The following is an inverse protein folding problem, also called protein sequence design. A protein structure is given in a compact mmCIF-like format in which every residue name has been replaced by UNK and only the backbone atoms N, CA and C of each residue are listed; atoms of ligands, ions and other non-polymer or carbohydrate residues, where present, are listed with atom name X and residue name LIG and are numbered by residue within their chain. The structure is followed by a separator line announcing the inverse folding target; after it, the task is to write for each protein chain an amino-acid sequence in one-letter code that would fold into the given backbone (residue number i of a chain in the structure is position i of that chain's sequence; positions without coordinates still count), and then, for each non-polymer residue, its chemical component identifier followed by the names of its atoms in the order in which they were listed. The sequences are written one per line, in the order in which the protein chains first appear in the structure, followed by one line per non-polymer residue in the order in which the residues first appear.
data_IF_808330578124
#
_entry.id   IF_808330578124
#
_cell.length_a   1.000
_cell.length_b   1.000
_cell.length_c   1.000
_cell.angle_alpha   90.00
_cell.angle_beta   90.00
_cell.angle_gamma   90.00
#
_symmetry.space_group_name_H-M   'P 1'
#
loop_
_entity.id
_entity.type
_entity.pdbx_description
1 polymer ?
#
# COMPACT_ATOMS: atom_id res chain seq x y z
N UNK A 1 -33.62 -1.55 34.33
CA UNK A 1 -34.70 -2.65 34.54
C UNK A 1 -35.91 -2.63 32.88
N UNK A 2 -36.03 -3.42 33.08
CA UNK A 2 -36.15 -3.68 31.10
C UNK A 2 -37.75 -3.70 30.61
N UNK A 3 -37.61 -3.35 29.23
CA UNK A 3 -38.62 -3.87 28.88
C UNK A 3 -38.49 -4.59 27.31
N UNK A 4 -39.19 -5.86 27.68
CA UNK A 4 -39.92 -6.33 27.03
C UNK A 4 -39.50 -7.26 25.35
N UNK A 5 -39.04 -8.44 25.47
CA UNK A 5 -39.61 -9.94 25.18
C UNK A 5 -41.12 -9.63 24.22
N UNK A 6 -40.97 -10.00 23.20
CA UNK A 6 -41.64 -10.87 22.08
C UNK A 6 -40.84 -11.79 21.83
N UNK A 7 -40.83 -12.82 21.60
CA UNK A 7 -41.71 -13.74 21.73
C UNK A 7 -41.92 -13.83 20.03
N UNK A 8 -41.89 -14.84 18.87
CA UNK A 8 -41.60 -16.60 19.57
C UNK A 8 -41.14 -17.28 17.89
N UNK A 9 -40.99 -18.37 17.86
CA UNK A 9 -41.38 -19.93 16.97
C UNK A 9 -40.42 -19.04 15.98
N UNK A 10 -39.36 -20.18 15.40
CA UNK A 10 -39.56 -20.87 14.67
C UNK A 10 -38.05 -22.04 15.28
N UNK A 11 -37.84 -22.66 16.18
CA UNK A 11 -37.44 -24.46 16.10
C UNK A 11 -38.79 -25.28 15.59
N UNK A 12 -38.53 -25.66 14.66
CA UNK A 12 -38.91 -27.36 14.68
C UNK A 12 -38.81 -27.63 13.29
N UNK A 13 -37.70 -28.37 12.71
CA UNK A 13 -37.51 -30.06 11.98
C UNK A 13 -38.42 -30.01 11.27
N UNK A 14 -37.70 -30.35 9.88
CA UNK A 14 -37.94 -31.89 9.13
C UNK A 14 -37.15 -31.79 7.85
N UNK A 15 -36.42 -33.55 8.52
CA UNK A 15 -35.67 -34.26 7.78
C UNK A 15 -36.43 -34.63 6.67
N UNK A 16 -35.96 -35.14 5.36
CA UNK A 16 -36.03 -35.89 4.26
C UNK A 16 -36.85 -35.35 3.40
N UNK A 17 -35.67 -35.04 2.11
CA UNK A 17 -36.16 -35.80 1.12
C UNK A 17 -34.76 -36.01 0.00
N UNK A 18 -34.42 -36.94 -0.40
CA UNK A 18 -32.88 -37.28 -1.38
C UNK A 18 -33.38 -36.88 -2.85
N UNK A 19 -33.22 -35.95 -3.83
CA UNK A 19 -32.84 -36.18 -5.29
C UNK A 19 -31.78 -35.81 -5.67
N UNK A 20 -31.03 -36.62 -6.45
CA UNK A 20 -29.79 -36.30 -7.22
C UNK A 20 -30.15 -35.28 -8.61
N UNK A 21 -29.52 -34.40 -8.75
CA UNK A 21 -29.81 -34.12 -10.30
C UNK A 21 -28.37 -33.69 -10.54
N UNK A 22 -27.25 -33.46 -11.47
CA UNK A 22 -26.09 -33.19 -11.87
C UNK A 22 -26.46 -32.17 -12.64
N UNK A 23 -25.88 -31.15 -12.36
CA UNK A 23 -24.82 -30.39 -13.67
C UNK A 23 -23.64 -29.67 -12.98
N UNK A 24 -22.48 -30.23 -13.54
CA UNK A 24 -21.42 -29.77 -14.00
C UNK A 24 -21.73 -28.00 -13.79
N UNK A 25 -21.31 -27.80 -12.78
CA UNK A 25 -21.03 -25.89 -12.91
C UNK A 25 -19.58 -25.96 -12.63
N UNK A 26 -19.28 -25.61 -13.95
CA UNK A 26 -17.60 -25.30 -13.88
C UNK A 26 -17.48 -24.32 -13.14
N UNK A 27 -16.35 -24.25 -12.49
CA UNK A 27 -15.29 -23.65 -11.12
C UNK A 27 -15.59 -22.13 -12.05
N UNK A 28 -15.74 -20.90 -11.87
CA UNK A 28 -15.13 -19.68 -11.89
C UNK A 28 -13.94 -19.42 -11.12
N UNK A 29 -12.93 -19.57 -12.19
CA UNK A 29 -11.49 -19.57 -11.53
C UNK A 29 -11.28 -17.96 -11.50
N UNK A 30 -11.65 -18.07 -10.12
CA UNK A 30 -11.12 -16.32 -9.65
C UNK A 30 -9.66 -15.93 -10.17
N UNK A 31 -9.71 -15.39 -11.35
CA UNK A 31 -8.51 -14.79 -11.56
C UNK A 31 -8.15 -13.69 -10.63
N UNK A 32 -7.35 -14.25 -9.43
CA UNK A 32 -6.91 -13.05 -8.62
C UNK A 32 -6.43 -12.02 -9.96
N UNK A 33 -7.12 -10.89 -9.82
CA UNK A 33 -6.52 -9.36 -10.10
C UNK A 33 -5.33 -8.87 -8.87
N UNK A 34 -4.17 -9.80 -8.76
CA UNK A 34 -3.27 -8.95 -8.24
C UNK A 34 -3.21 -7.75 -9.37
N UNK A 35 -3.55 -6.18 -8.91
CA UNK A 35 -3.34 -5.11 -8.97
C UNK A 35 -1.68 -4.56 -9.22
N UNK A 36 -1.06 -5.60 -9.67
CA UNK A 36 0.31 -4.67 -10.38
C UNK A 36 0.32 -3.76 -11.45
N UNK A 37 0.37 -2.81 -10.72
CA UNK A 37 0.67 -1.68 -12.22
C UNK A 37 1.85 -1.94 -13.09
N UNK A 38 1.74 -1.86 -14.50
CA UNK A 38 2.99 -2.50 -15.17
C UNK A 38 4.11 -1.24 -14.78
N UNK A 39 4.99 -1.92 -13.92
CA UNK A 39 6.53 -1.20 -13.52
C UNK A 39 6.81 -0.67 -11.93
N UNK A 40 5.52 -1.48 -11.35
CA UNK A 40 5.46 -1.11 -9.70
C UNK A 40 5.09 -2.92 -9.04
N UNK A 41 6.04 -3.32 -8.36
CA UNK A 41 5.37 -4.49 -7.77
C UNK A 41 5.81 -4.20 -6.31
N UNK A 42 5.03 -4.76 -5.10
CA UNK A 42 5.07 -5.02 -3.86
C UNK A 42 6.37 -5.95 -3.33
N UNK A 43 7.40 -6.29 -3.33
CA UNK A 43 7.79 -7.81 -3.31
C UNK A 43 7.95 -8.63 -1.63
N UNK A 44 8.02 -7.63 -0.75
CA UNK A 44 7.86 -7.77 0.88
C UNK A 44 7.32 -6.93 1.02
N UNK A 45 6.50 -7.33 2.14
CA UNK A 45 5.57 -6.50 3.32
C UNK A 45 5.13 -7.11 4.73
N UNK A 46 6.47 -6.81 5.98
CA UNK A 46 6.14 -7.79 6.73
C UNK A 46 5.92 -6.38 7.97
N UNK A 47 4.99 -6.86 9.13
CA UNK A 47 4.85 -6.14 10.12
C UNK A 47 5.20 -6.73 11.48
N UNK A 48 5.79 -6.18 11.91
CA UNK A 48 6.31 -6.87 13.39
C UNK A 48 6.09 -6.08 14.81
N UNK A 49 5.84 -6.59 15.78
CA UNK A 49 5.18 -5.98 17.28
C UNK A 49 6.87 -5.95 17.35
N UNK A 50 7.54 -5.17 18.24
CA UNK A 50 8.31 -5.12 18.92
C UNK A 50 7.94 -4.04 20.70
N UNK A 51 9.28 -4.54 21.36
CA UNK A 51 9.02 -3.48 22.38
C UNK A 51 9.18 -1.53 22.14
N UNK A 52 9.47 -1.35 20.96
CA UNK A 52 9.69 0.20 20.60
C UNK A 52 8.31 0.10 19.82
N UNK A 53 7.09 -0.78 19.66
CA UNK A 53 5.71 -0.44 18.88
C UNK A 53 5.82 -1.58 17.83
N UNK A 54 4.64 -0.98 16.93
CA UNK A 54 4.77 -1.47 15.80
C UNK A 54 5.57 -1.53 14.50
N UNK A 55 6.53 -1.79 14.00
CA UNK A 55 7.54 -1.95 12.88
C UNK A 55 7.10 -2.56 11.84
N UNK A 56 7.39 -1.56 10.44
CA UNK A 56 6.90 -2.01 9.11
C UNK A 56 8.51 -2.19 8.40
N UNK A 57 8.56 -2.82 7.50
CA UNK A 57 9.55 -3.55 6.72
C UNK A 57 8.85 -3.77 5.13
N UNK A 58 9.03 -2.90 3.88
CA UNK A 58 8.68 -3.37 3.08
C UNK A 58 9.89 -3.41 2.17
N UNK A 59 9.53 -3.81 0.60
CA UNK A 59 10.43 -4.31 -0.25
C UNK A 59 9.88 -4.21 -1.82
N UNK A 60 10.20 -3.00 -2.06
CA UNK A 60 9.43 -2.75 -4.05
C UNK A 60 10.26 -2.88 -4.30
N UNK A 61 9.97 -3.46 -5.84
CA UNK A 61 10.51 -3.42 -7.37
C UNK A 61 9.56 -2.23 -8.22
N UNK A 62 10.48 -1.38 -8.67
CA UNK A 62 10.22 -0.27 -9.28
C UNK A 62 11.03 -0.23 -10.00
N UNK A 63 10.38 -0.35 -11.41
CA UNK A 63 10.68 -0.03 -12.89
C UNK A 63 10.45 1.10 -13.65
N UNK A 64 10.73 2.38 -14.15
CA UNK A 64 10.42 3.49 -14.53
C UNK A 64 9.58 3.17 -15.91
N UNK A 65 8.89 4.00 -16.31
CA UNK A 65 8.70 3.69 -17.73
C UNK A 65 9.84 5.22 -18.76
N UNK A 66 10.11 4.55 -20.22
CA UNK A 66 10.83 5.87 -20.63
C UNK A 66 10.36 7.30 -20.48
N UNK A 67 9.15 7.94 -20.38
CA UNK A 67 8.72 8.96 -20.15
C UNK A 67 8.87 9.46 -18.86
N UNK A 68 8.77 8.78 -18.11
CA UNK A 68 9.17 9.23 -16.61
C UNK A 68 10.54 9.45 -16.55
N UNK A 69 11.59 8.27 -16.68
CA UNK A 69 12.72 8.77 -17.20
C UNK A 69 13.46 9.86 -17.60
N UNK A 70 12.86 10.13 -18.84
CA UNK A 70 12.96 11.17 -20.10
C UNK A 70 13.10 12.27 -19.16
N UNK A 71 11.45 12.58 -18.61
CA UNK A 71 11.57 13.78 -18.13
C UNK A 71 12.17 13.73 -17.04
N UNK A 72 12.58 12.92 -15.90
CA UNK A 72 14.09 13.38 -14.91
C UNK A 72 14.90 14.09 -15.62
N UNK A 73 15.41 13.39 -16.78
CA UNK A 73 16.62 13.78 -17.44
C UNK A 73 16.08 15.16 -17.79
N UNK A 74 15.40 15.62 -18.62
CA UNK A 74 15.38 16.74 -18.30
C UNK A 74 14.98 17.90 -17.41
N UNK A 75 15.24 17.08 -15.79
CA UNK A 75 15.57 18.03 -15.12
C UNK A 75 14.00 18.09 -14.42
N UNK A 76 12.57 17.61 -14.59
CA UNK A 76 11.64 17.59 -13.87
C UNK A 76 11.92 16.24 -12.13
N UNK A 77 11.31 17.52 -11.52
CA UNK A 77 11.76 16.69 -10.24
C UNK A 77 10.67 15.73 -9.76
N UNK A 78 10.74 14.30 -9.40
CA UNK A 78 9.82 13.41 -9.15
C UNK A 78 9.68 13.19 -7.52
N UNK A 79 8.22 12.85 -7.01
CA UNK A 79 8.38 12.65 -5.81
C UNK A 79 7.20 11.51 -5.44
N UNK A 80 8.47 10.67 -4.48
CA UNK A 80 7.65 9.08 -4.62
C UNK A 80 7.19 9.58 -2.89
N UNK A 81 5.67 8.94 -2.91
CA UNK A 81 5.08 8.66 -1.36
C UNK A 81 4.98 7.49 -0.83
N UNK A 82 5.32 7.07 0.42
CA UNK A 82 5.26 6.07 0.96
C UNK A 82 4.42 6.52 2.22
N UNK A 83 3.07 5.59 2.31
CA UNK A 83 2.19 5.81 3.18
C UNK A 83 1.67 4.39 4.15
N UNK A 84 1.96 4.52 5.12
CA UNK A 84 1.01 3.27 6.23
C UNK A 84 0.48 3.79 7.20
N UNK A 85 -0.88 3.25 7.45
CA UNK A 85 -1.94 3.71 8.07
C UNK A 85 -2.15 2.46 9.01
N UNK A 86 -1.74 2.38 10.06
CA UNK A 86 -2.42 1.47 11.23
C UNK A 86 -3.88 2.10 11.43
N UNK A 87 -5.21 0.73 11.41
CA UNK A 87 -6.20 0.89 11.48
C UNK A 87 -6.70 -0.28 12.38
N UNK A 88 -7.87 0.28 13.05
CA UNK A 88 -8.80 -1.01 14.15
C UNK A 88 -9.71 -1.72 12.97
N UNK A 89 -9.66 -2.52 13.14
CA UNK A 89 -10.96 -3.33 12.57
C UNK A 89 -12.16 -3.79 13.81
N UNK A 90 -13.26 -3.22 13.61
CA UNK A 90 -14.20 -3.08 14.15
C UNK A 90 -15.77 -3.59 13.96
N UNK A 91 -16.52 -4.85 14.37
CA UNK A 91 -17.49 -5.30 13.37
C UNK A 91 -18.93 -4.91 13.85
N UNK A 92 -19.03 -3.38 14.01
CA UNK A 92 -20.30 -2.86 13.84
C UNK A 92 -20.22 -1.33 13.83
N UNK A 93 -19.15 -0.78 13.36
CA UNK A 93 -19.54 0.52 12.70
C UNK A 93 -17.55 1.12 12.14
N UNK A 94 -17.48 2.04 11.56
CA UNK A 94 -16.67 2.62 10.80
C UNK A 94 -15.45 2.31 11.37
N UNK A 95 -14.21 1.93 10.12
CA UNK A 95 -12.92 1.71 10.66
C UNK A 95 -12.26 3.12 11.10
N UNK A 96 -11.56 2.95 12.41
CA UNK A 96 -10.64 4.13 12.95
C UNK A 96 -9.36 3.97 12.76
N UNK A 97 -8.81 5.34 12.48
CA UNK A 97 -7.68 5.01 11.92
C UNK A 97 -6.58 5.74 13.77
N UNK A 98 -5.57 4.81 13.84
CA UNK A 98 -4.98 4.86 15.12
C UNK A 98 -3.71 5.91 14.90
N UNK A 99 -3.03 5.60 13.79
CA UNK A 99 -1.87 6.08 13.64
C UNK A 99 -1.29 5.90 11.66
N UNK A 100 -0.92 7.59 11.09
CA UNK A 100 -0.52 7.51 9.80
C UNK A 100 0.96 8.05 9.99
N UNK A 101 1.49 7.54 9.34
CA UNK A 101 3.16 7.80 8.99
C UNK A 101 3.27 7.93 7.30
N UNK A 102 3.97 9.09 6.86
CA UNK A 102 4.59 9.07 5.73
C UNK A 102 5.69 9.36 5.28
N UNK A 103 6.25 8.67 4.29
CA UNK A 103 7.65 9.35 3.49
C UNK A 103 7.70 9.65 2.74
N UNK A 104 8.33 11.06 2.71
CA UNK A 104 8.36 11.78 1.12
C UNK A 104 9.42 11.38 0.46
N UNK A 105 9.66 11.38 -0.75
CA UNK A 105 11.50 11.13 -1.65
C UNK A 105 11.31 11.97 -2.60
N UNK A 106 11.88 13.03 -2.52
CA UNK A 106 12.26 13.61 -4.19
C UNK A 106 13.32 13.45 -4.64
N UNK A 107 13.04 12.57 -5.91
CA UNK A 107 14.37 12.65 -6.65
C UNK A 107 14.59 13.91 -8.27
N UNK A 108 15.68 14.01 -7.94
CA UNK A 108 15.95 15.39 -9.40
C UNK A 108 17.38 14.90 -9.86
N UNK A 109 17.46 14.96 -11.17
CA UNK A 109 18.34 15.02 -12.23
C UNK A 109 18.70 16.37 -12.18
N UNK A 110 20.10 16.29 -11.94
CA UNK A 110 21.09 17.69 -12.27
C UNK A 110 21.85 17.82 -13.91
N UNK A 111 21.77 17.99 -14.57
CA UNK A 111 22.14 18.19 -16.11
C UNK A 111 23.77 18.69 -15.62
N UNK A 112 23.79 19.58 -15.23
CA UNK A 112 25.13 20.12 -14.98
C UNK A 112 26.33 19.56 -14.43
N UNK A 113 25.66 18.74 -13.63
CA UNK A 113 26.76 17.65 -12.32
C UNK A 113 26.96 16.18 -13.08
N UNK A 114 25.59 15.92 -13.63
CA UNK A 114 25.29 14.43 -13.82
C UNK A 114 25.04 13.70 -12.96
N UNK A 115 24.55 14.31 -11.46
CA UNK A 115 24.04 13.68 -11.27
C UNK A 115 22.80 13.62 -10.18
N UNK A 116 22.29 12.20 -9.84
CA UNK A 116 21.06 11.80 -9.65
C UNK A 116 20.92 12.53 -7.53
N UNK A 117 19.92 13.34 -7.33
CA UNK A 117 19.75 14.13 -6.47
C UNK A 117 18.62 13.48 -5.65
N UNK A 118 18.61 12.67 -4.55
CA UNK A 118 17.93 12.52 -3.68
C UNK A 118 17.69 12.95 -2.30
N UNK A 119 16.04 13.55 -2.43
CA UNK A 119 16.02 14.31 -0.95
C UNK A 119 14.88 13.35 0.18
N UNK A 120 14.76 13.56 1.12
CA UNK A 120 14.01 12.82 2.20
C UNK A 120 14.57 13.21 3.25
N UNK A 121 13.28 13.25 3.89
CA UNK A 121 13.60 13.92 5.48
C UNK A 121 14.58 15.10 5.82
N UNK A 122 14.70 15.77 5.36
CA UNK A 122 15.35 17.45 5.25
C UNK A 122 16.84 16.93 4.77
N UNK A 123 16.98 15.72 4.66
CA UNK A 123 18.56 15.11 4.14
C UNK A 123 18.56 15.23 2.44
N UNK A 124 19.42 15.80 2.29
CA UNK A 124 19.61 15.31 0.59
C UNK A 124 21.21 14.37 0.31
N UNK A 125 20.62 13.68 -0.70
CA UNK A 125 22.24 12.78 -0.67
C UNK A 125 22.30 13.15 -3.13
N UNK A 126 23.70 13.11 -3.25
CA UNK A 126 23.19 12.76 -4.48
C UNK A 126 24.21 11.43 -4.73
N UNK A 127 23.88 10.76 -5.87
CA UNK A 127 23.78 9.46 -6.53
C UNK A 127 24.55 9.16 -7.79
N UNK A 128 25.58 8.66 -8.35
CA UNK A 128 25.77 8.49 -9.89
C UNK A 128 24.95 7.95 -10.86
N UNK A 129 24.04 7.00 -10.12
CA UNK A 129 23.01 6.02 -11.05
C UNK A 129 21.68 6.25 -11.10
N UNK A 130 20.38 6.02 -11.78
CA UNK A 130 19.03 6.18 -11.15
C UNK A 130 19.29 5.03 -10.33
N UNK A 131 19.43 4.00 -10.25
CA UNK A 131 18.73 2.47 -10.04
C UNK A 131 19.69 2.21 -8.70
N UNK A 132 20.89 3.41 -8.47
CA UNK A 132 21.36 3.10 -7.04
C UNK A 132 20.49 4.09 -6.40
N UNK A 133 19.59 5.72 -6.38
CA UNK A 133 18.87 6.29 -5.93
C UNK A 133 17.88 5.67 -5.62
N UNK A 134 17.14 5.03 -6.75
CA UNK A 134 15.99 4.10 -6.40
C UNK A 134 15.75 2.84 -5.76
N UNK A 135 17.50 2.61 -5.16
CA UNK A 135 17.63 1.28 -4.49
C UNK A 135 17.48 1.96 -2.89
N UNK A 136 17.18 2.87 -2.59
CA UNK A 136 17.04 3.68 -1.26
C UNK A 136 15.53 3.83 -0.99
N UNK A 137 14.52 4.08 -2.36
CA UNK A 137 13.18 4.40 -1.76
C UNK A 137 12.56 3.06 -1.85
N UNK A 138 13.23 1.95 -2.63
CA UNK A 138 12.47 0.49 -2.40
C UNK A 138 12.85 0.00 -1.44
N UNK A 139 13.72 0.26 -0.43
CA UNK A 139 13.41 -0.81 1.17
C UNK A 139 13.27 0.42 2.02
N UNK A 140 12.35 0.13 3.07
CA UNK A 140 12.86 0.81 4.42
C UNK A 140 12.53 -0.71 5.59
N UNK A 141 13.25 -0.80 6.64
CA UNK A 141 13.21 -1.72 7.69
C UNK A 141 13.16 -1.20 8.65
N UNK A 142 12.40 -1.86 9.60
CA UNK A 142 12.04 -0.77 11.27
C UNK A 142 11.71 0.57 11.40
N UNK A 143 10.63 0.20 10.19
CA UNK A 143 9.71 1.73 10.04
C UNK A 143 9.03 1.90 11.12
N UNK A 144 8.82 2.43 12.14
CA UNK A 144 7.99 2.53 13.35
C UNK A 144 6.29 3.81 12.60
N UNK A 145 5.21 2.75 12.76
CA UNK A 145 4.16 2.97 12.68
C UNK A 145 3.26 3.71 13.69
N UNK A 146 3.35 3.02 14.98
CA UNK A 146 2.99 3.65 16.06
C UNK A 146 3.66 3.08 17.34
N UNK A 147 3.43 3.77 18.53
CA UNK A 147 4.28 3.18 19.83
C UNK A 147 3.19 2.04 20.67
N UNK A 148 2.26 2.67 20.65
CA UNK A 148 1.41 1.60 20.90
C UNK A 148 0.59 0.98 20.51
N UNK A 149 0.46 -0.72 20.33
CA UNK A 149 -0.71 -1.26 19.55
C UNK A 149 -1.30 -2.18 20.58
N UNK A 150 -2.46 -2.20 20.93
CA UNK A 150 -3.16 -2.82 22.05
C UNK A 150 -3.13 -4.50 21.12
N UNK A 151 -3.34 -5.38 22.17
CA UNK A 151 -3.09 -7.23 21.58
C UNK A 151 -4.19 -7.62 21.78
N UNK A 152 -5.67 -7.06 21.90
CA UNK A 152 -6.71 -7.82 21.96
C UNK A 152 -7.84 -7.44 20.95
N UNK A 153 -7.12 -6.85 19.89
CA UNK A 153 -8.00 -5.77 19.19
C UNK A 153 -7.26 -6.12 17.62
N UNK A 154 -8.38 -6.46 16.60
CA UNK A 154 -7.67 -6.59 15.53
C UNK A 154 -7.61 -5.70 14.82
N UNK A 155 -5.82 -5.36 13.91
CA UNK A 155 -5.28 -4.50 13.53
C UNK A 155 -5.09 -4.25 12.24
N UNK A 156 -5.51 -3.75 11.33
CA UNK A 156 -4.33 -4.02 9.65
C UNK A 156 -3.97 -2.82 9.61
N UNK A 157 -2.62 -2.89 8.60
CA UNK A 157 -2.00 -1.91 7.91
C UNK A 157 -2.34 -1.44 6.59
N UNK A 158 -2.92 -0.52 6.16
CA UNK A 158 -2.55 -0.31 4.54
C UNK A 158 -1.63 0.62 4.35
N UNK A 159 -0.71 -0.44 3.74
CA UNK A 159 0.19 0.35 2.80
C UNK A 159 0.07 0.67 1.59
N UNK A 160 0.70 2.04 1.46
CA UNK A 160 0.57 2.93 -0.21
C UNK A 160 1.91 3.45 -0.56
N UNK A 161 2.30 3.02 -1.80
CA UNK A 161 3.50 3.73 -2.43
C UNK A 161 3.37 3.97 -3.64
N UNK A 162 3.66 5.49 -3.74
CA UNK A 162 3.02 5.99 -5.55
C UNK A 162 4.24 6.85 -5.93
N UNK A 163 3.93 7.38 -7.01
CA UNK A 163 4.14 8.60 -7.60
C UNK A 163 3.11 9.45 -7.75
N UNK A 164 4.21 10.69 -6.46
CA UNK A 164 3.22 11.58 -6.63
C UNK A 164 2.78 13.30 -8.11
N UNK A 165 1.56 12.31 -8.34
CA UNK A 165 1.54 12.98 -9.72
C UNK A 165 0.97 14.55 -9.92
N UNK A 166 0.66 14.84 -8.46
CA UNK A 166 -0.25 16.46 -8.46
C UNK A 166 1.43 17.04 -8.23
N UNK A 167 2.53 16.79 -7.88
CA UNK A 167 3.16 17.78 -7.81
C UNK A 167 4.14 17.71 -8.80
N UNK A 168 3.70 17.32 -10.21
CA UNK A 168 4.42 17.70 -11.42
C UNK A 168 4.00 19.11 -12.05
N UNK A 169 4.79 19.89 -12.63
CA UNK A 169 4.89 20.88 -13.39
C UNK A 169 3.03 20.64 -14.00
N UNK A 170 2.26 21.73 -14.31
CA UNK A 170 1.12 21.52 -14.76
C UNK A 170 0.87 21.20 -16.35
N UNK A 171 1.62 21.66 -17.07
CA UNK A 171 1.51 21.34 -18.13
C UNK A 171 2.03 19.51 -18.57
N UNK A 172 2.75 18.64 -17.72
CA UNK A 172 2.75 17.70 -18.18
C UNK A 172 1.61 16.63 -17.21
N UNK A 173 0.93 17.52 -16.41
CA UNK A 173 -0.44 16.64 -15.92
C UNK A 173 -1.47 16.66 -16.93
N UNK A 174 -1.59 17.03 -18.01
CA UNK A 174 -2.27 17.40 -19.39
C UNK A 174 -2.65 15.99 -20.29
N UNK A 175 -1.35 15.42 -20.00
CA UNK A 175 -1.04 13.87 -20.99
C UNK A 175 -0.89 12.83 -19.79
N UNK A 176 -0.99 12.83 -18.47
CA UNK A 176 -0.76 11.56 -17.86
C UNK A 176 -2.00 10.68 -17.59
N UNK A 177 -3.74 11.49 -18.32
CA UNK A 177 -4.32 10.72 -18.24
C UNK A 177 -4.08 9.26 -19.78
N UNK A 178 -3.69 9.16 -20.67
CA UNK A 178 -3.39 8.05 -21.28
C UNK A 178 -2.10 7.18 -21.34
N UNK A 179 -1.35 7.82 -20.33
CA UNK A 179 0.27 7.41 -20.40
C UNK A 179 0.16 6.51 -19.10
N UNK A 180 -0.16 4.70 -19.44
CA UNK A 180 0.07 4.16 -18.02
C UNK A 180 1.39 3.85 -17.32
N UNK A 181 2.44 4.53 -17.93
CA UNK A 181 4.05 4.88 -17.55
C UNK A 181 3.55 5.95 -16.43
N UNK A 182 3.21 6.52 -16.05
CA UNK A 182 3.09 7.66 -15.20
C UNK A 182 2.19 7.21 -13.74
N UNK A 183 1.60 5.87 -13.83
CA UNK A 183 1.31 5.63 -13.19
C UNK A 183 1.32 4.20 -12.22
N UNK A 184 2.27 4.93 -11.41
CA UNK A 184 2.90 3.96 -10.53
C UNK A 184 2.82 4.31 -9.00
N UNK A 185 1.89 3.34 -8.82
CA UNK A 185 1.46 3.07 -7.62
C UNK A 185 0.80 1.26 -7.07
N UNK A 186 1.21 1.21 -6.14
CA UNK A 186 1.31 -0.41 -5.55
C UNK A 186 0.57 0.01 -3.87
N UNK A 187 -0.32 -0.64 -3.33
CA UNK A 187 -0.87 -0.65 -2.34
C UNK A 187 -2.01 -1.95 -1.83
N UNK A 188 -1.41 -2.54 -0.59
CA UNK A 188 -1.65 -3.68 -0.27
C UNK A 188 -2.06 -3.90 1.54
N UNK A 189 -3.25 -4.27 1.81
CA UNK A 189 -3.20 -4.51 3.29
C UNK A 189 -2.79 -5.74 3.87
N UNK A 190 -1.88 -5.63 5.16
CA UNK A 190 -1.66 -6.97 6.05
C UNK A 190 -2.51 -6.48 7.46
N UNK A 191 -2.63 -7.85 8.10
CA UNK A 191 -3.21 -7.70 9.29
C UNK A 191 -1.80 -8.23 9.94
N UNK A 192 -1.90 -6.69 11.01
CA UNK A 192 -1.00 -7.03 12.19
C UNK A 192 -1.19 -8.75 13.23
N UNK A 193 0.07 -9.37 13.13
CA UNK A 193 0.05 -10.97 14.00
C UNK A 193 -0.44 -10.49 15.64
N UNK A 194 -1.79 -10.58 15.80
CA UNK A 194 -1.92 -10.97 17.45
C UNK A 194 -0.55 -11.03 17.99
N UNK A 195 0.57 -10.20 18.74
CA UNK A 195 1.36 -11.11 19.55
C UNK A 195 0.77 -12.01 20.31
N UNK A 196 2.48 -13.20 20.21
CA UNK A 196 2.08 -13.91 21.48
C UNK A 196 2.57 -13.78 22.95
#
# INVERSE_FOLDING_TARGET
MPLLHRRDLLQRSASALLTVALAQTGLPSLAQTGGGHPGIELTQLITERGDDGLLLSYAVRLELSKDVEDALLKGVALVFVAEAELVKSRWYWYDKPKARVTRRWRLAYQPLTRHWRLSFDGLSRSYNSLSEALGVMRRASQWRISDNVSGDDDHYVNFSFRLDTDELPRPMQIGLGDQNGWNLAVQRRITVNPGR
#
